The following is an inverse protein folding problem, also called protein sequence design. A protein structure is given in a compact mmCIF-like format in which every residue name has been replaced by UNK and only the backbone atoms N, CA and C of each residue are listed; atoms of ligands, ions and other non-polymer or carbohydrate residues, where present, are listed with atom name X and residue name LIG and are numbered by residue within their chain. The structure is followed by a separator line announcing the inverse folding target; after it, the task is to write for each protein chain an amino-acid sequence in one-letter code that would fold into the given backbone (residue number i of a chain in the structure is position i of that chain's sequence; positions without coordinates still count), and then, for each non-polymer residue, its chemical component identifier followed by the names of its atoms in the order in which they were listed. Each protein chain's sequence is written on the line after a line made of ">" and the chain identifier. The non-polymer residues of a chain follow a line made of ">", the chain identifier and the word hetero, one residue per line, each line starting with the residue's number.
data_IF_060343771917
#
_entry.id   IF_060343771917
#
_cell.length_a   1.000
_cell.length_b   1.000
_cell.length_c   1.000
_cell.angle_alpha   90.00
_cell.angle_beta   90.00
_cell.angle_gamma   90.00
#
_symmetry.space_group_name_H-M   'P 1'
#
loop_
_entity.id
_entity.type
_entity.pdbx_description
1 polymer ?
#
# COMPACT_ATOMS: atom_id res chain seq x y z
N UNK A 1 10.95 -4.83 -12.21
CA UNK A 1 10.88 -3.44 -12.93
C UNK A 1 11.54 -2.51 -12.97
N UNK A 2 11.93 -1.36 -12.98
CA UNK A 2 12.50 0.08 -12.67
C UNK A 2 11.57 0.61 -11.71
N UNK A 3 12.07 1.13 -10.68
CA UNK A 3 11.07 1.62 -9.61
C UNK A 3 10.41 2.80 -10.08
N UNK A 4 8.86 2.87 -9.61
CA UNK A 4 7.80 3.38 -9.77
C UNK A 4 7.27 2.76 -11.21
N UNK A 5 7.34 1.79 -11.85
CA UNK A 5 7.09 1.48 -12.92
C UNK A 5 6.55 -0.14 -12.88
N UNK A 6 6.53 -1.05 -11.67
CA UNK A 6 5.96 -1.63 -11.38
C UNK A 6 4.53 -2.57 -11.55
N UNK A 7 3.46 -1.20 -10.87
CA UNK A 7 2.40 -2.01 -11.84
C UNK A 7 1.96 -1.77 -13.30
N UNK A 8 2.43 -0.69 -14.12
CA UNK A 8 2.75 -0.66 -15.54
C UNK A 8 3.15 -1.72 -15.82
N UNK A 9 4.29 -2.25 -15.41
CA UNK A 9 4.81 -3.79 -16.33
C UNK A 9 3.76 -4.84 -15.81
N UNK A 10 3.14 -5.04 -14.77
CA UNK A 10 2.35 -6.26 -14.31
C UNK A 10 1.28 -6.16 -15.16
N UNK A 11 0.79 -5.11 -15.52
CA UNK A 11 -0.60 -4.95 -16.29
C UNK A 11 -0.33 -5.39 -17.69
N UNK A 12 0.89 -4.71 -18.21
CA UNK A 12 1.42 -5.37 -19.41
C UNK A 12 1.53 -6.80 -19.32
N UNK A 13 2.48 -7.51 -18.19
CA UNK A 13 2.52 -8.76 -18.48
C UNK A 13 0.96 -9.71 -18.08
N UNK A 14 0.13 -8.78 -17.40
CA UNK A 14 -1.19 -9.90 -17.32
C UNK A 14 -1.98 -9.72 -18.89
N UNK A 15 -2.22 -8.93 -19.29
CA UNK A 15 -2.56 -8.66 -21.02
C UNK A 15 -1.58 -9.32 -21.38
N UNK A 16 -0.44 -9.68 -21.84
CA UNK A 16 0.21 -10.54 -23.02
C UNK A 16 -0.18 -11.85 -21.91
N UNK A 17 -0.20 -12.05 -20.59
CA UNK A 17 -0.66 -13.72 -20.23
C UNK A 17 -1.48 -13.17 -18.82
N UNK A 18 -2.74 -14.02 -19.62
CA UNK A 18 -3.96 -13.35 -18.92
C UNK A 18 -3.81 -14.95 -17.99
N UNK A 19 -3.72 -16.31 -18.10
CA UNK A 19 -3.57 -17.14 -16.94
C UNK A 19 -2.43 -17.12 -16.58
N UNK A 20 -1.80 -15.93 -15.67
CA UNK A 20 -0.87 -16.29 -15.06
C UNK A 20 -1.61 -15.25 -13.55
N UNK A 21 -0.89 -15.75 -12.38
CA UNK A 21 -1.52 -14.65 -11.47
C UNK A 21 -0.38 -13.52 -11.71
N UNK A 22 -0.62 -12.25 -11.48
CA UNK A 22 0.65 -11.28 -11.50
C UNK A 22 0.65 -10.36 -10.16
N UNK A 23 1.25 -9.62 -9.12
CA UNK A 23 1.50 -9.13 -8.39
C UNK A 23 2.65 -8.26 -8.62
N UNK A 24 2.57 -7.21 -7.66
CA UNK A 24 3.45 -5.89 -7.46
C UNK A 24 3.58 -6.28 -6.11
N UNK A 25 4.83 -5.86 -5.29
CA UNK A 25 5.49 -5.83 -4.37
C UNK A 25 6.21 -4.52 -3.83
N UNK A 26 5.58 -3.53 -3.65
CA UNK A 26 6.14 -2.21 -3.52
C UNK A 26 6.03 -1.35 -2.53
N UNK A 27 7.22 -0.53 -1.82
CA UNK A 27 7.01 0.51 -1.14
C UNK A 27 6.29 1.70 -1.06
N UNK A 28 6.38 2.61 -0.07
CA UNK A 28 5.07 3.75 -0.09
C UNK A 28 5.84 4.78 -1.18
N UNK A 29 7.32 5.04 -1.05
CA UNK A 29 7.95 6.02 -1.99
C UNK A 29 8.02 5.20 -3.35
N UNK A 30 7.68 4.13 -3.90
CA UNK A 30 7.49 3.59 -5.07
C UNK A 30 6.36 3.62 -5.90
N UNK A 31 5.75 2.58 -4.96
CA UNK A 31 3.96 3.11 -5.46
C UNK A 31 3.21 4.53 -5.27
N UNK A 32 3.61 5.53 -4.49
CA UNK A 32 3.00 6.71 -4.39
C UNK A 32 3.57 8.12 -4.34
N UNK A 33 5.22 7.73 -5.03
CA UNK A 33 5.63 9.34 -4.99
C UNK A 33 5.76 8.84 -6.84
N UNK A 34 7.41 8.01 -7.19
CA UNK A 34 7.62 8.33 -8.63
C UNK A 34 6.49 7.10 -9.12
N UNK A 35 5.82 6.28 -8.63
CA UNK A 35 5.09 5.47 -9.52
C UNK A 35 3.32 5.95 -9.21
N UNK A 36 3.05 7.37 -8.41
CA UNK A 36 2.07 7.37 -8.86
C UNK A 36 0.85 7.22 -9.78
N UNK A 37 1.66 7.88 -10.70
CA UNK A 37 0.29 7.81 -12.18
C UNK A 37 0.28 6.10 -12.55
N UNK A 38 1.21 5.28 -12.69
CA UNK A 38 1.23 4.06 -13.17
C UNK A 38 0.45 2.97 -11.99
N UNK A 39 0.50 3.12 -10.33
CA UNK A 39 -0.64 2.77 -10.08
C UNK A 39 -1.88 2.91 -10.26
N UNK A 40 -2.01 4.18 -10.06
CA UNK A 40 -3.04 4.97 -10.35
C UNK A 40 -4.35 4.48 -11.46
N UNK A 41 -3.49 4.94 -12.54
CA UNK A 41 -3.86 4.22 -13.59
C UNK A 41 -4.67 2.78 -14.07
N UNK A 42 -3.74 1.74 -13.59
CA UNK A 42 -3.78 0.42 -13.17
C UNK A 42 -5.00 0.17 -12.45
N UNK A 43 -5.06 0.93 -11.75
CA UNK A 43 -6.49 0.97 -10.89
C UNK A 43 -7.53 1.57 -11.66
N UNK A 44 -7.75 2.68 -11.92
CA UNK A 44 -8.73 3.28 -12.62
C UNK A 44 -9.01 2.13 -14.15
N UNK A 45 -8.42 1.82 -14.61
CA UNK A 45 -8.40 0.75 -15.59
C UNK A 45 -9.35 -0.58 -14.95
N UNK A 46 -8.80 -0.95 -13.83
CA UNK A 46 -9.15 -2.40 -12.76
C UNK A 46 -8.42 -3.49 -13.80
N UNK A 47 -7.17 -2.72 -13.95
CA UNK A 47 -6.28 -4.05 -14.50
C UNK A 47 -6.46 -5.60 -13.46
N UNK A 48 -6.43 -6.50 -13.77
CA UNK A 48 -6.82 -7.97 -13.00
C UNK A 48 -5.25 -8.05 -12.49
N UNK A 49 -5.00 -7.24 -11.47
CA UNK A 49 -3.37 -7.58 -10.83
C UNK A 49 -3.79 -7.45 -9.44
N UNK A 50 -2.80 -7.77 -9.06
CA UNK A 50 -2.67 -8.03 -7.56
C UNK A 50 -1.75 -6.97 -6.63
N UNK A 51 -1.63 -5.40 -5.99
CA UNK A 51 -0.91 -4.80 -5.19
C UNK A 51 -0.23 -4.73 -3.77
N UNK A 52 0.91 -5.81 -3.79
CA UNK A 52 1.03 -5.41 -2.33
C UNK A 52 1.89 -4.26 -1.79
N UNK A 53 1.47 -3.57 -0.98
CA UNK A 53 2.15 -1.86 -1.04
C UNK A 53 2.37 -2.40 0.50
N UNK A 54 3.69 -1.79 0.67
CA UNK A 54 4.47 -1.71 2.08
C UNK A 54 4.51 -0.43 2.31
N UNK A 55 3.45 0.22 3.74
CA UNK A 55 3.61 1.72 4.05
C UNK A 55 4.63 1.75 5.47
N UNK A 56 5.51 1.81 5.27
CA UNK A 56 6.37 2.61 6.21
C UNK A 56 6.67 3.68 6.28
N UNK A 57 6.21 4.25 6.30
CA UNK A 57 5.99 6.19 6.20
C UNK A 57 7.12 6.56 5.79
N UNK A 58 8.47 5.90 5.61
CA UNK A 58 9.24 7.17 4.68
C UNK A 58 10.18 5.49 3.40
N UNK A 59 11.04 6.25 2.85
CA UNK A 59 11.79 5.55 1.80
C UNK A 59 12.75 4.81 2.14
N UNK A 60 12.23 3.57 2.42
CA UNK A 60 13.15 2.85 3.69
C UNK A 60 14.81 2.48 3.45
N UNK A 61 15.13 2.19 2.02
CA UNK A 61 15.94 1.80 1.17
C UNK A 61 17.48 2.64 0.88
N UNK A 62 16.70 3.69 0.23
CA UNK A 62 17.18 4.99 -0.07
C UNK A 62 17.84 5.49 1.26
N UNK A 63 17.79 5.84 2.65
CA UNK A 63 18.17 6.43 3.60
C UNK A 63 17.13 7.36 4.53
N UNK A 64 15.79 7.01 4.47
CA UNK A 64 14.80 7.39 5.01
C UNK A 64 14.48 8.60 5.13
N UNK A 65 14.19 9.21 3.68
CA UNK A 65 13.78 10.04 2.83
C UNK A 65 12.16 10.16 3.76
N UNK A 66 11.35 11.49 3.46
CA UNK A 66 10.08 11.31 3.35
C UNK A 66 9.23 10.61 2.01
N UNK A 67 8.13 10.23 2.50
CA UNK A 67 7.41 9.83 1.32
C UNK A 67 6.40 10.05 1.55
N UNK A 68 5.49 10.34 0.80
CA UNK A 68 3.99 10.24 0.94
C UNK A 68 2.75 10.56 2.19
N UNK A 69 3.36 9.22 2.42
CA UNK A 69 2.79 8.42 3.46
C UNK A 69 3.30 8.72 5.04
N UNK A 70 4.81 9.73 4.73
CA UNK A 70 5.26 10.09 6.09
C UNK A 70 4.44 10.93 6.76
N UNK A 71 4.07 10.57 8.10
CA UNK A 71 3.26 11.46 9.42
C UNK A 71 3.63 13.28 9.70
N UNK A 72 2.75 13.65 9.89
CA UNK A 72 2.57 14.92 10.08
C UNK A 72 3.54 14.82 11.29
N UNK A 73 4.42 16.04 11.66
CA UNK A 73 5.67 15.76 12.43
C UNK A 73 6.52 14.94 12.53
N UNK A 74 6.52 13.97 11.98
CA UNK A 74 7.35 13.09 11.66
C UNK A 74 8.70 13.31 11.31
N UNK A 75 9.79 13.04 11.76
CA UNK A 75 11.36 13.46 11.50
C UNK A 75 11.35 12.56 10.37
N UNK A 76 12.68 12.72 9.16
CA UNK A 76 13.19 12.02 7.79
C UNK A 76 14.00 12.87 7.63
N UNK A 77 15.26 12.07 7.09
CA UNK A 77 16.16 12.56 5.77
C UNK A 77 16.40 14.02 5.86
N UNK A 78 14.76 13.96 4.75
CA UNK A 78 14.70 15.16 4.16
C UNK A 78 13.91 16.33 4.92
N UNK A 79 12.89 15.58 5.99
CA UNK A 79 12.28 16.86 6.74
C UNK A 79 13.19 16.63 8.44
N UNK A 80 14.00 17.41 8.78
CA UNK A 80 15.06 16.91 9.77
C UNK A 80 13.87 17.74 11.19
N UNK A 81 13.32 18.60 10.57
CA UNK A 81 12.27 19.63 12.16
C UNK A 81 10.96 19.22 12.20
N UNK A 82 10.74 17.40 11.39
CA UNK A 82 9.07 16.73 11.28
C UNK A 82 8.93 17.47 9.78
N UNK A 83 7.55 16.63 9.23
CA UNK A 83 6.52 17.08 8.30
C UNK A 83 6.00 18.03 8.62
N UNK A 84 6.00 19.12 8.17
CA UNK A 84 5.41 20.69 7.68
C UNK A 84 4.15 20.01 6.74
N UNK A 85 3.02 19.91 7.63
CA UNK A 85 1.44 19.70 6.43
C UNK A 85 1.20 20.95 5.43
N UNK A 86 1.38 21.92 5.98
CA UNK A 86 1.41 23.50 5.55
C UNK A 86 2.32 24.03 3.97
N UNK A 87 3.53 23.17 4.01
CA UNK A 87 4.53 22.87 3.28
C UNK A 87 4.52 21.87 1.95
N UNK A 88 4.30 21.01 2.59
CA UNK A 88 4.72 19.47 2.15
C UNK A 88 3.43 18.68 1.70
N UNK A 89 2.14 19.23 2.24
CA UNK A 89 0.63 18.85 1.92
C UNK A 89 0.61 17.22 3.28
N UNK A 90 -0.80 17.34 3.07
CA UNK A 90 -1.03 16.27 4.46
C UNK A 90 -0.31 14.62 3.70
N UNK A 91 -0.27 13.64 4.61
CA UNK A 91 0.24 11.87 4.30
C UNK A 91 -0.82 11.51 3.16
N UNK A 92 -0.55 11.06 2.14
CA UNK A 92 -1.49 10.38 1.10
C UNK A 92 -2.03 9.38 1.65
N UNK A 93 -3.26 9.27 1.66
CA UNK A 93 -4.10 7.77 2.02
C UNK A 93 -4.82 6.87 0.30
N UNK A 94 -3.60 6.16 0.56
CA UNK A 94 -4.10 5.69 -0.88
C UNK A 94 -5.22 4.88 -0.75
N UNK A 95 -5.57 3.96 0.24
CA UNK A 95 -7.06 3.37 -0.16
C UNK A 95 -8.33 4.18 -0.32
N UNK A 96 -8.22 5.71 0.58
CA UNK A 96 -9.33 6.58 0.51
C UNK A 96 -9.41 7.03 -0.81
N UNK A 97 -8.41 6.98 -1.75
CA UNK A 97 -8.98 7.27 -3.28
C UNK A 97 -8.80 6.27 -4.10
N UNK A 98 -8.61 5.11 -3.72
CA UNK A 98 -8.69 3.95 -4.14
C UNK A 98 -10.54 3.36 -4.27
N UNK A 99 -11.19 3.44 -3.10
CA UNK A 99 -11.98 3.23 -3.24
C UNK A 99 -12.99 4.12 -3.44
N UNK A 100 -12.62 5.36 -4.28
CA UNK A 100 -13.45 6.08 -5.28
C UNK A 100 -13.69 5.24 -6.54
N UNK A 101 -12.95 4.22 -7.05
CA UNK A 101 -12.62 3.82 -8.34
C UNK A 101 -13.88 2.50 -8.11
N UNK A 102 -13.67 2.07 -9.18
CA UNK A 102 -14.61 0.69 -9.05
C UNK A 102 -13.51 -0.63 -9.16
N UNK A 103 -12.80 -0.82 -8.17
CA UNK A 103 -11.54 -1.50 -7.86
C UNK A 103 -12.26 -2.82 -7.55
N UNK A 104 -12.01 -4.06 -7.56
CA UNK A 104 -12.23 -5.61 -6.97
C UNK A 104 -12.10 -5.63 -5.24
N UNK A 105 -10.95 -5.02 -4.86
CA UNK A 105 -10.62 -5.69 -3.81
C UNK A 105 -9.74 -4.59 -3.24
N UNK A 106 -9.88 -4.15 -1.60
CA UNK A 106 -8.76 -2.90 -0.85
C UNK A 106 -8.89 -3.12 0.48
N UNK A 107 -7.92 -3.49 1.05
CA UNK A 107 -7.74 -3.82 2.45
C UNK A 107 -6.09 -2.98 2.91
N UNK A 108 -6.39 -2.65 4.11
CA UNK A 108 -5.04 -2.32 4.89
C UNK A 108 -5.16 -3.55 6.21
N UNK A 109 -3.54 -3.66 6.15
CA UNK A 109 -3.35 -4.76 7.46
C UNK A 109 -2.31 -4.43 8.29
N UNK A 110 -1.89 -4.75 9.65
CA UNK A 110 -0.31 -4.31 9.75
C UNK A 110 0.41 -5.86 10.32
N UNK A 111 1.65 -5.86 10.80
CA UNK A 111 2.66 -6.73 11.42
C UNK A 111 2.98 -6.59 12.50
N UNK A 112 2.26 -5.99 13.66
CA UNK A 112 2.51 -5.52 14.60
C UNK A 112 2.40 -6.84 15.22
N UNK A 113 1.50 -8.14 15.53
CA UNK A 113 0.75 -9.20 16.88
C UNK A 113 0.90 -10.21 15.74
N UNK A 114 0.45 -11.56 16.18
CA UNK A 114 0.23 -13.09 15.69
C UNK A 114 -0.57 -12.62 15.24
N UNK A 115 -1.78 -11.66 15.72
CA UNK A 115 -3.72 -11.86 15.10
C UNK A 115 -3.15 -10.80 13.79
N UNK A 116 -2.73 -9.93 14.00
CA UNK A 116 -2.72 -8.40 13.26
C UNK A 116 -2.13 -9.13 11.64
N UNK A 117 -1.05 -10.21 12.15
CA UNK A 117 -0.74 -11.17 10.99
C UNK A 117 -1.23 -11.60 10.32
N UNK A 118 -1.84 -12.79 10.32
CA UNK A 118 -3.17 -13.69 10.34
C UNK A 118 -4.31 -12.82 9.29
N UNK A 119 -4.39 -11.72 9.83
CA UNK A 119 -5.69 -11.18 9.37
C UNK A 119 -5.06 -10.42 8.02
N UNK A 120 -3.85 -9.99 7.86
CA UNK A 120 -3.06 -9.34 6.51
C UNK A 120 -2.67 -10.43 5.91
N UNK A 121 -2.61 -11.68 5.98
CA UNK A 121 -2.42 -12.62 5.36
C UNK A 121 -4.04 -13.68 4.72
N UNK A 122 -4.78 -13.00 5.57
CA UNK A 122 -6.25 -12.89 4.93
C UNK A 122 -6.50 -12.25 3.61
N UNK A 123 -6.23 -10.89 4.40
CA UNK A 123 -6.42 -10.11 3.32
C UNK A 123 -5.90 -10.13 1.76
N UNK A 124 -4.34 -10.72 1.88
CA UNK A 124 -3.69 -10.90 0.72
C UNK A 124 -4.34 -12.05 -0.27
N UNK A 125 -5.01 -13.33 0.65
CA UNK A 125 -5.68 -14.43 0.11
C UNK A 125 -6.89 -13.59 -0.81
N UNK A 126 -7.43 -13.16 0.23
CA UNK A 126 -8.83 -12.18 -0.62
C UNK A 126 -8.31 -11.61 -1.75
N UNK A 127 -7.67 -10.72 -1.60
CA UNK A 127 -6.72 -10.23 -2.97
C UNK A 127 -6.43 -10.76 -4.28
N UNK A 128 -5.79 -12.27 -3.84
CA UNK A 128 -5.70 -13.29 -4.82
C UNK A 128 -6.44 -13.78 -5.24
N UNK A 129 -7.41 -14.13 -4.56
CA UNK A 129 -8.86 -14.63 -4.85
C UNK A 129 -9.83 -13.66 -5.93
N UNK A 130 -9.59 -12.48 -5.72
CA UNK A 130 -10.47 -11.26 -6.51
C UNK A 130 -9.76 -11.54 -8.57
N UNK A 131 -8.53 -11.16 -7.71
CA UNK A 131 -7.76 -11.65 -9.44
C UNK A 131 -7.44 -13.04 -10.09
N UNK A 132 -7.74 -14.27 -9.13
CA UNK A 132 -8.49 -15.34 -9.74
C UNK A 132 -9.75 -15.69 -10.55
N UNK A 133 -10.76 -15.07 -9.82
CA UNK A 133 -11.97 -14.68 -10.29
C UNK A 133 -12.34 -13.55 -11.48
N UNK A 134 -10.96 -13.00 -11.60
CA UNK A 134 -11.11 -11.82 -12.75
C UNK A 134 -11.60 -10.59 -12.50
N UNK A 135 -11.84 -10.43 -11.25
CA UNK A 135 -12.78 -9.46 -10.51
C UNK A 135 -11.91 -8.03 -10.98
N UNK A 136 -10.79 -7.82 -11.14
CA UNK A 136 -9.98 -6.73 -11.42
C UNK A 136 -8.62 -6.42 -10.24
N UNK A 137 -8.97 -5.11 -9.82
CA UNK A 137 -7.60 -4.24 -9.82
C UNK A 137 -7.98 -4.42 -7.73
N UNK A 138 -6.71 -5.35 -7.46
CA UNK A 138 -6.82 -5.53 -5.91
C UNK A 138 -5.84 -4.66 -5.04
N UNK A 139 -5.89 -4.49 -4.08
CA UNK A 139 -4.46 -3.71 -3.46
C UNK A 139 -4.46 -4.10 -1.63
N UNK A 140 -3.24 -4.42 -1.53
CA UNK A 140 -3.78 -4.66 -0.19
C UNK A 140 -2.13 -3.86 0.33
N UNK A 141 -2.46 -2.84 1.04
CA UNK A 141 -1.64 -2.26 2.00
C UNK A 141 -1.39 -2.46 3.63
N UNK A 142 0.08 -2.82 3.65
CA UNK A 142 0.76 -3.42 5.03
C UNK A 142 1.37 -2.36 5.89
N UNK A 143 1.07 -2.19 6.90
CA UNK A 143 1.77 -1.51 7.97
C UNK A 143 2.92 -2.04 8.26
N UNK A 144 3.78 -1.39 7.66
CA UNK A 144 4.99 -2.22 8.32
C UNK A 144 6.46 -1.12 9.34
N UNK A 145 7.00 -1.83 10.17
CA UNK A 145 7.49 -1.26 11.09
C UNK A 145 9.41 -0.71 9.84
N UNK A 146 9.82 0.03 10.37
CA UNK A 146 10.94 0.55 9.92
C UNK A 146 11.94 1.25 10.89
N UNK A 147 12.55 0.29 11.89
CA UNK A 147 13.93 0.30 12.88
C UNK A 147 14.24 1.26 12.30
N UNK A 148 15.36 0.99 11.59
CA UNK A 148 17.01 1.68 11.15
C UNK A 148 16.08 3.45 10.68
N UNK A 149 15.59 3.36 10.10
CA UNK A 149 15.27 5.25 9.55
C UNK A 149 14.20 5.86 10.70
N UNK A 150 13.89 5.14 11.90
CA UNK A 150 13.37 6.01 12.60
C UNK A 150 14.16 6.32 13.52
N UNK A 151 15.16 5.55 13.71
CA UNK A 151 16.11 5.34 15.09
C UNK A 151 15.53 4.90 16.11
N UNK A 152 15.07 3.46 15.98
CA UNK A 152 14.52 2.94 16.53
C UNK A 152 14.75 1.13 17.51
N UNK A 153 14.79 0.66 18.90
CA UNK A 153 14.32 -0.44 18.41
C UNK A 153 13.62 -1.26 18.07
N UNK A 154 13.59 -2.58 17.21
CA UNK A 154 12.54 -3.31 16.66
C UNK A 154 11.03 -3.11 17.38
N UNK A 155 10.99 -3.72 18.73
CA UNK A 155 10.08 -3.65 19.52
C UNK A 155 9.41 -2.05 19.51
N UNK A 156 10.09 -1.33 20.08
CA UNK A 156 9.74 0.02 20.12
C UNK A 156 8.62 0.94 18.59
N UNK A 157 9.59 0.10 17.44
CA UNK A 157 9.02 0.37 16.43
C UNK A 157 8.12 -0.28 15.61
N UNK A 158 7.54 -1.28 16.42
CA UNK A 158 6.70 -2.26 16.58
C UNK A 158 5.29 -1.87 17.20
N UNK A 159 5.72 -1.08 18.06
CA UNK A 159 4.66 -0.40 18.99
C UNK A 159 4.00 0.89 18.55
N UNK A 160 4.83 1.33 17.71
CA UNK A 160 4.39 2.69 17.16
C UNK A 160 3.69 2.46 15.90
N UNK A 161 3.88 0.94 15.41
CA UNK A 161 2.84 0.89 14.29
C UNK A 161 1.54 0.73 14.74
N UNK A 162 1.34 0.00 16.27
CA UNK A 162 0.14 -0.67 16.38
C UNK A 162 -0.56 0.82 17.21
N UNK A 163 0.52 2.01 17.78
CA UNK A 163 -0.26 2.98 18.65
C UNK A 163 -0.80 4.21 17.51
N UNK A 164 0.62 4.78 16.94
CA UNK A 164 0.54 5.79 16.27
C UNK A 164 0.10 5.90 15.01
N UNK A 165 0.76 4.87 14.07
CA UNK A 165 0.32 4.87 12.57
C UNK A 165 -0.88 4.09 12.37
N UNK A 166 -1.38 3.19 12.58
CA UNK A 166 -2.47 2.88 12.60
C UNK A 166 -3.57 3.46 13.27
N UNK A 167 -3.64 4.15 14.33
CA UNK A 167 -4.81 5.95 14.12
C UNK A 167 -4.37 6.39 13.45
N UNK A 168 -3.89 6.42 12.25
CA UNK A 168 -3.26 7.96 11.08
C UNK A 168 -4.36 6.72 9.80
N UNK A 169 -3.72 5.55 10.21
CA UNK A 169 -4.43 4.46 8.87
C UNK A 169 -4.90 3.36 9.17
N UNK A 170 -5.96 3.64 9.72
CA UNK A 170 -7.08 2.30 10.25
C UNK A 170 -7.02 1.17 9.49
N UNK A 171 -6.46 -0.51 10.10
CA UNK A 171 -6.50 -0.84 9.42
C UNK A 171 -7.95 -1.64 9.22
N UNK A 172 -8.15 -2.79 8.01
CA UNK A 172 -9.57 -3.15 7.56
C UNK A 172 -9.93 -3.62 6.17
N UNK A 173 -11.06 -3.81 6.32
CA UNK A 173 -11.09 -3.99 4.62
C UNK A 173 -12.13 -3.09 4.04
N UNK A 174 -11.92 -2.29 2.73
CA UNK A 174 -12.37 -1.17 2.70
C UNK A 174 -13.24 -1.16 1.22
N UNK A 175 -13.00 -2.33 0.50
CA UNK A 175 -13.56 -2.31 -0.54
C UNK A 175 -13.21 -4.00 -0.96
N UNK A 176 -14.90 -4.88 -1.44
CA UNK A 176 -14.96 -5.60 -1.68
C UNK A 176 -15.64 -5.59 -2.32
N UNK A 177 -15.80 -6.32 -4.21
CA UNK A 177 -16.67 -6.23 -4.79
C UNK A 177 -17.76 -7.35 -4.55
N UNK A 178 -18.90 -7.21 -5.15
CA UNK A 178 -19.62 -7.63 -3.90
C UNK A 178 -20.39 -8.31 -5.81
N UNK A 179 -20.46 -9.56 -5.04
CA UNK A 179 -21.07 -10.55 -6.06
C UNK A 179 -21.98 -10.05 -7.20
N UNK A 180 -21.48 -10.46 -8.77
CA UNK A 180 -22.09 -9.91 -9.84
C UNK A 180 -24.01 -10.17 -9.63
N UNK A 181 -24.65 -9.68 -9.36
CA UNK A 181 -26.12 -9.42 -9.33
C UNK A 181 -26.27 -9.91 -11.01
N UNK A 182 -26.57 -11.35 -11.02
CA UNK A 182 -27.07 -11.95 -12.61
C UNK A 182 -28.53 -11.11 -12.46
N UNK A 183 -28.29 -9.78 -13.22
CA UNK A 183 -29.72 -9.67 -13.72
C UNK A 183 -29.50 -10.35 -15.27
#
# INVERSE_FOLDING_TARGET
>A
AQHGRAAAVAAAIKRCRPDRTVLTYQGDGDALAIGFSETMYAAIRNENITVIFVNNTNFGMTGGQMAPTTLPGQKTTTSPYGRDCAVTGNPLKAIDMLKTLDIAYAARGAVTTAAEIAKTKRYIRNAFEAQLNGEGYSFVEVLSPCPTNWGMPPLAAKERVASTIQEYYPVGEFVKRREKRHD
#
